data_IF_242985850243
#
_entry.id   IF_242985850243
#
_cell.length_a   1.000
_cell.length_b   1.000
_cell.length_c   1.000
_cell.angle_alpha   90.00
_cell.angle_beta   90.00
_cell.angle_gamma   90.00
#
_symmetry.space_group_name_H-M   'P 1'
#
loop_
_entity.id
_entity.type
_entity.pdbx_description
1 polymer ?
#
# COMPACT_ATOMS: atom_id res chain seq x y z
N UNK A 1 -18.34 -50.59 4.68
CA UNK A 1 -18.31 -49.19 5.35
C UNK A 1 -17.18 -48.39 5.23
N UNK A 2 -16.22 -49.11 5.99
CA UNK A 2 -14.79 -48.13 6.27
C UNK A 2 -13.92 -48.18 5.39
N UNK A 3 -13.62 -48.42 4.28
CA UNK A 3 -13.04 -48.58 3.00
C UNK A 3 -13.36 -47.58 1.86
N UNK A 4 -14.92 -47.11 2.23
CA UNK A 4 -15.44 -45.85 1.73
C UNK A 4 -15.30 -44.70 2.25
N UNK A 5 -14.99 -44.62 3.64
CA UNK A 5 -14.87 -43.86 4.64
C UNK A 5 -12.99 -43.47 4.28
N UNK A 6 -12.40 -44.58 4.36
CA UNK A 6 -11.39 -44.30 3.78
C UNK A 6 -10.64 -43.38 2.58
N UNK A 7 -11.51 -43.60 1.45
CA UNK A 7 -11.53 -43.25 0.00
C UNK A 7 -12.04 -41.56 0.46
N UNK A 8 -13.04 -41.10 0.71
CA UNK A 8 -12.90 -40.04 0.82
C UNK A 8 -12.48 -38.86 1.72
N UNK A 9 -12.06 -39.86 2.60
CA UNK A 9 -10.35 -39.12 3.77
C UNK A 9 -9.39 -38.87 2.81
N UNK A 10 -9.00 -39.76 2.06
CA UNK A 10 -7.68 -39.59 1.47
C UNK A 10 -8.19 -38.77 -0.11
N UNK A 11 -8.93 -38.55 -0.36
CA UNK A 11 -9.45 -37.75 -1.66
C UNK A 11 -9.50 -36.26 -1.24
N UNK A 12 -9.84 -36.16 -0.17
CA UNK A 12 -10.05 -34.81 0.50
C UNK A 12 -8.80 -34.05 1.13
N UNK A 13 -7.39 -35.07 1.55
CA UNK A 13 -6.61 -34.87 1.68
C UNK A 13 -5.21 -34.29 0.21
N UNK A 14 -6.13 -35.06 -0.58
CA UNK A 14 -5.04 -34.74 -1.90
C UNK A 14 -5.80 -33.33 -2.26
N UNK A 15 -6.85 -32.85 -2.47
CA UNK A 15 -7.21 -32.05 -2.82
C UNK A 15 -6.72 -30.59 -2.34
N UNK A 16 -7.33 -31.30 -0.68
CA UNK A 16 -6.46 -29.94 0.26
C UNK A 16 -4.89 -29.69 0.14
N UNK A 17 -4.16 -30.58 -0.82
CA UNK A 17 -2.60 -30.64 -0.87
C UNK A 17 -2.62 -29.90 -2.30
N UNK A 18 -3.23 -30.16 -3.06
CA UNK A 18 -2.89 -29.57 -4.42
C UNK A 18 -3.40 -28.59 -5.30
N UNK A 19 -4.35 -27.97 -4.02
CA UNK A 19 -4.20 -26.34 -3.96
C UNK A 19 -3.04 -25.54 -3.64
N UNK A 20 -2.21 -24.77 -4.63
CA UNK A 20 -0.55 -24.76 -4.66
C UNK A 20 -1.65 -23.31 -2.93
N UNK A 21 -0.80 -22.84 -2.51
CA UNK A 21 -1.30 -22.27 -0.93
C UNK A 21 -1.44 -20.99 -1.99
N UNK A 22 -2.32 -20.26 -2.00
CA UNK A 22 -3.03 -19.18 -2.26
C UNK A 22 -3.07 -18.61 -0.77
N UNK A 23 -2.45 -17.68 -0.56
CA UNK A 23 -2.38 -16.50 0.63
C UNK A 23 -4.14 -16.58 0.83
N UNK A 24 -4.47 -16.88 2.18
CA UNK A 24 -6.39 -16.99 1.85
C UNK A 24 -6.98 -16.06 1.36
N UNK A 25 -7.60 -15.93 0.48
CA UNK A 25 -8.32 -14.96 -0.71
C UNK A 25 -9.11 -15.78 -0.78
N UNK A 26 -10.29 -16.21 0.05
CA UNK A 26 -11.28 -17.14 -0.14
C UNK A 26 -12.40 -16.85 0.64
N UNK A 27 -12.72 -16.09 1.82
CA UNK A 27 -13.46 -15.42 2.54
C UNK A 27 -14.37 -14.80 1.68
N UNK A 28 -15.63 -15.11 0.77
CA UNK A 28 -16.44 -14.01 0.52
C UNK A 28 -16.69 -12.63 1.63
N UNK A 29 -15.63 -11.75 1.57
CA UNK A 29 -15.88 -11.27 2.47
C UNK A 29 -14.89 -9.38 1.82
N UNK A 30 -15.42 -8.66 1.81
CA UNK A 30 -14.98 -7.17 1.50
C UNK A 30 -13.83 -6.98 2.68
N UNK A 31 -12.69 -7.50 1.94
CA UNK A 31 -11.33 -7.27 3.14
C UNK A 31 -10.46 -8.80 2.95
N UNK A 32 -9.58 -8.06 2.26
CA UNK A 32 -7.85 -9.57 2.47
C UNK A 32 -7.95 -9.63 1.50
N UNK A 33 -7.46 -9.00 0.33
CA UNK A 33 -5.94 -9.35 -0.66
C UNK A 33 -4.64 -9.60 -0.50
N UNK A 34 -3.90 -10.22 -0.23
CA UNK A 34 -2.34 -10.16 0.20
C UNK A 34 -1.65 -9.28 -0.02
N UNK A 35 -0.89 -8.91 0.65
CA UNK A 35 0.31 -8.17 0.97
C UNK A 35 1.48 -8.85 0.32
N UNK A 36 1.31 -8.36 -1.28
CA UNK A 36 2.83 -8.06 -1.53
C UNK A 36 2.83 -6.99 -2.61
N UNK A 37 3.60 -6.14 -2.45
CA UNK A 37 3.76 -4.66 -3.23
C UNK A 37 3.68 -4.43 -4.67
N UNK A 38 2.44 -3.56 -5.00
CA UNK A 38 2.14 -3.41 -5.94
C UNK A 38 0.41 -3.42 -5.70
N UNK A 39 -0.24 -2.33 -5.75
CA UNK A 39 -1.74 -2.30 -5.80
C UNK A 39 -2.52 -3.34 -5.74
N UNK A 40 -3.56 -3.66 -4.79
CA UNK A 40 -4.36 -4.73 -4.37
C UNK A 40 -4.68 -5.00 -6.01
N UNK A 41 -4.85 -5.90 -6.94
CA UNK A 41 -4.29 -6.32 -8.17
C UNK A 41 -6.17 -6.47 -8.38
N UNK A 42 -7.26 -5.34 -8.19
CA UNK A 42 -8.58 -5.98 -8.67
C UNK A 42 -8.27 -6.23 -10.06
N UNK A 43 -8.67 -7.37 -10.42
CA UNK A 43 -8.45 -7.71 -11.93
C UNK A 43 -8.97 -7.24 -13.43
N UNK A 44 -10.15 -6.86 -13.16
CA UNK A 44 -11.18 -5.75 -13.88
C UNK A 44 -10.23 -4.09 -13.83
N UNK A 45 -9.58 -3.53 -12.71
CA UNK A 45 -8.82 -2.02 -13.06
C UNK A 45 -7.30 -2.34 -13.81
N UNK A 46 -7.09 -1.90 -15.23
CA UNK A 46 -6.43 -1.73 -16.35
C UNK A 46 -5.09 -1.62 -15.02
N UNK A 47 -4.04 -2.23 -15.92
CA UNK A 47 -2.17 -2.15 -15.11
C UNK A 47 -2.35 -0.51 -15.10
N UNK A 48 -2.33 0.39 -16.04
CA UNK A 48 -2.14 1.76 -16.16
C UNK A 48 -2.80 2.83 -15.41
N UNK A 49 -3.96 2.02 -14.42
CA UNK A 49 -4.80 2.78 -13.56
C UNK A 49 -4.15 2.29 -12.02
N UNK A 50 -3.54 0.97 -12.12
CA UNK A 50 -3.16 0.63 -10.29
C UNK A 50 -1.90 0.92 -10.06
N UNK A 51 -1.12 1.46 -11.42
CA UNK A 51 0.00 2.16 -11.29
C UNK A 51 0.44 2.97 -10.92
N UNK A 52 -0.65 4.29 -11.28
CA UNK A 52 -0.89 5.49 -11.70
C UNK A 52 -0.26 6.27 -10.17
N UNK A 53 0.17 7.13 -10.35
CA UNK A 53 0.86 8.10 -8.70
C UNK A 53 -0.77 8.48 -7.59
N UNK A 54 -1.72 8.72 -8.73
CA UNK A 54 -3.46 9.34 -8.44
C UNK A 54 -3.89 7.66 -7.30
N UNK A 55 -3.65 7.02 -8.12
CA UNK A 55 -4.33 5.91 -7.22
C UNK A 55 -4.08 5.00 -6.13
N UNK A 56 -4.97 5.02 -4.87
CA UNK A 56 -4.24 5.01 -3.60
C UNK A 56 -3.45 3.06 -3.81
N UNK A 57 -3.09 3.45 -3.26
CA UNK A 57 -2.25 2.21 -2.72
C UNK A 57 -2.13 1.59 -1.48
N UNK A 58 -2.35 0.83 -1.21
CA UNK A 58 -3.00 -0.20 -0.02
C UNK A 58 -1.52 -0.69 0.69
N UNK A 59 -1.48 -0.46 1.69
CA UNK A 59 -0.03 -1.17 2.52
C UNK A 59 0.01 -1.35 3.77
N UNK A 60 0.43 -1.97 4.36
CA UNK A 60 -0.04 -2.67 5.98
C UNK A 60 0.87 -2.08 6.75
N UNK A 61 0.18 -2.09 7.85
CA UNK A 61 0.66 -1.07 8.91
C UNK A 61 0.01 -1.33 10.24
N UNK A 62 0.40 -1.32 11.22
CA UNK A 62 -0.06 -1.79 12.55
C UNK A 62 -0.49 -0.84 13.83
N UNK A 63 -0.30 0.62 13.78
CA UNK A 63 -0.84 1.64 14.25
C UNK A 63 -1.80 2.95 13.50
N UNK A 64 -2.91 2.73 14.20
CA UNK A 64 -3.89 4.01 13.75
C UNK A 64 -3.47 4.96 13.38
N UNK A 65 -3.39 6.05 12.66
CA UNK A 65 -2.95 7.06 12.73
C UNK A 65 -2.49 7.36 10.78
N UNK A 66 -1.87 8.72 11.12
CA UNK A 66 -1.01 9.12 9.92
C UNK A 66 -0.28 9.29 9.81
N UNK A 67 0.88 8.96 9.12
CA UNK A 67 2.24 9.35 9.06
C UNK A 67 3.21 9.66 7.76
N UNK A 68 3.93 10.54 7.85
CA UNK A 68 4.79 10.38 6.38
C UNK A 68 5.69 9.71 5.88
N UNK A 69 5.85 9.28 4.61
CA UNK A 69 5.93 7.90 4.75
C UNK A 69 7.34 8.32 3.33
N UNK A 70 7.01 9.32 2.90
CA UNK A 70 8.45 10.41 1.82
C UNK A 70 8.04 12.21 2.36
N UNK A 71 8.64 12.58 1.59
CA UNK A 71 8.34 14.44 1.50
C UNK A 71 7.28 14.66 0.77
N UNK A 72 6.79 13.96 -0.22
CA UNK A 72 5.65 14.26 -0.53
C UNK A 72 4.20 13.34 -0.29
N UNK A 73 4.42 12.36 0.13
CA UNK A 73 3.50 10.94 0.79
C UNK A 73 3.47 10.74 1.85
N UNK A 74 2.12 10.94 2.27
CA UNK A 74 1.61 10.34 3.53
C UNK A 74 1.03 9.27 3.63
N UNK A 75 0.89 8.05 4.56
CA UNK A 75 0.55 6.56 4.81
C UNK A 75 -0.71 7.22 5.90
N UNK A 76 -2.03 6.54 5.44
CA UNK A 76 -3.24 6.57 6.23
C UNK A 76 -3.55 5.75 6.93
N UNK A 77 -3.35 5.05 7.92
CA UNK A 77 -3.43 3.64 8.54
C UNK A 77 -4.64 3.80 9.22
N UNK A 78 -5.84 2.99 8.94
CA UNK A 78 -6.87 2.50 8.83
C UNK A 78 -6.83 1.25 10.19
N UNK A 79 -7.98 1.36 10.52
CA UNK A 79 -8.13 -0.97 11.11
C UNK A 79 -8.31 -1.50 10.01
N UNK A 80 -8.28 -1.35 8.75
CA UNK A 80 -8.57 -2.13 7.77
C UNK A 80 -7.13 -2.48 6.98
N UNK A 81 -6.06 -1.13 7.23
CA UNK A 81 -4.79 -1.46 6.53
C UNK A 81 -4.65 -0.28 6.33
N UNK A 82 -3.31 0.42 5.64
CA UNK A 82 -3.00 1.72 5.14
C UNK A 82 -3.04 1.87 4.11
N UNK A 83 -3.55 3.65 3.69
CA UNK A 83 -3.41 4.13 2.57
C UNK A 83 -2.43 5.21 1.81
N UNK A 84 -1.62 4.71 1.36
CA UNK A 84 -0.73 5.39 0.96
C UNK A 84 -1.29 6.84 -0.32
N UNK A 85 -1.25 8.12 0.06
CA UNK A 85 -1.61 8.74 -0.81
C UNK A 85 -0.32 10.05 -0.71
N UNK A 86 -0.61 10.40 -2.04
CA UNK A 86 0.58 11.77 -2.26
C UNK A 86 0.31 13.04 -2.17
N UNK A 87 0.43 13.99 -1.58
CA UNK A 87 0.12 15.18 -1.03
C UNK A 87 0.34 16.45 -2.79
N UNK A 88 -0.78 15.69 -2.98
CA UNK A 88 -1.24 16.12 -4.44
C UNK A 88 -1.54 18.04 -4.77
N UNK A 89 -1.81 18.52 -3.74
CA UNK A 89 -2.13 20.23 -3.72
C UNK A 89 -0.72 20.69 -4.10
N UNK A 90 -0.84 21.66 -4.82
CA UNK A 90 0.38 22.57 -4.93
C UNK A 90 1.06 23.14 -3.76
N UNK A 91 -0.38 23.53 -3.38
CA UNK A 91 0.05 24.90 -2.00
C UNK A 91 0.52 23.77 -1.14
N UNK A 92 0.18 22.55 -0.88
CA UNK A 92 0.80 21.75 0.08
C UNK A 92 1.64 20.31 -0.29
N UNK A 93 2.40 20.73 -1.22
CA UNK A 93 3.02 19.60 -1.73
C UNK A 93 3.89 18.52 -0.35
N UNK A 94 4.42 19.26 0.85
CA UNK A 94 4.91 18.31 1.58
C UNK A 94 4.15 17.69 2.63
N UNK A 95 4.49 16.71 3.22
CA UNK A 95 4.32 15.61 4.39
C UNK A 95 4.91 16.48 5.39
N UNK A 96 4.54 16.50 6.45
CA UNK A 96 5.04 16.79 8.00
C UNK A 96 3.79 16.05 9.25
N UNK A 97 4.47 15.19 9.64
CA UNK A 97 3.60 14.75 10.62
C UNK A 97 2.72 14.04 10.13
N UNK A 98 2.54 13.30 9.07
CA UNK A 98 1.28 12.57 8.97
C UNK A 98 0.09 13.59 7.90
N UNK A 99 0.61 14.91 7.74
CA UNK A 99 -0.13 15.57 6.65
C UNK A 99 0.03 16.32 5.83
N UNK A 100 -0.30 16.88 4.88
CA UNK A 100 0.02 17.65 3.93
C UNK A 100 0.21 19.43 4.04
N UNK A 101 1.62 19.90 3.99
CA UNK A 101 1.93 21.36 4.34
C UNK A 101 1.90 21.90 3.24
N UNK A 102 2.26 23.15 3.33
CA UNK A 102 2.87 24.28 2.44
C UNK A 102 4.88 24.34 2.91
N UNK A 103 4.82 23.75 3.68
CA UNK A 103 6.81 23.92 4.38
C UNK A 103 7.21 22.62 4.49
N UNK A 104 8.64 22.15 4.00
CA UNK A 104 8.79 21.38 3.73
C UNK A 104 9.56 20.70 5.36
N UNK A 105 9.58 19.67 6.18
CA UNK A 105 10.46 19.31 6.88
C UNK A 105 11.73 19.56 6.96
N UNK A 106 12.25 19.43 7.88
CA UNK A 106 13.90 19.69 8.50
C UNK A 106 14.90 18.65 7.20
N UNK A 107 13.97 17.40 7.42
CA UNK A 107 14.73 16.57 6.40
C UNK A 107 14.32 16.25 4.76
N UNK A 108 13.12 16.90 4.37
CA UNK A 108 12.70 17.10 3.14
C UNK A 108 13.40 18.49 2.39
N UNK A 109 13.98 19.58 3.54
CA UNK A 109 13.89 20.46 2.82
C UNK A 109 15.71 20.21 2.03
N UNK A 110 15.30 20.59 0.98
CA UNK A 110 16.62 20.30 0.04
C UNK A 110 17.77 21.01 0.70
N UNK A 111 19.13 21.00 1.00
CA UNK A 111 20.04 21.63 1.09
C UNK A 111 19.83 22.94 0.08
N UNK A 112 20.02 23.88 0.68
CA UNK A 112 20.34 25.59 0.10
C UNK A 112 21.55 25.10 -1.12
N UNK A 113 21.02 24.77 -1.81
CA UNK A 113 22.36 24.55 -3.25
C UNK A 113 22.70 25.98 -2.99
N UNK A 114 24.15 26.57 -2.62
CA UNK A 114 24.55 28.00 -2.86
C UNK A 114 24.36 28.28 -4.13
N UNK A 115 23.58 29.21 -4.14
CA UNK A 115 23.52 30.55 -5.20
C UNK A 115 24.88 31.29 -4.59
N UNK A 116 25.66 30.80 -6.13
CA UNK A 116 27.37 31.88 -5.46
C UNK A 116 25.98 33.24 -5.57
N UNK A 117 27.08 34.32 -4.72
CA UNK A 117 26.35 35.49 -4.90
C UNK A 117 26.77 36.01 -6.15
N UNK A 118 25.54 36.53 -6.99
CA UNK A 118 25.15 36.93 -7.90
C UNK A 118 26.15 38.19 -7.91
N UNK A 119 27.25 38.53 -8.34
CA UNK A 119 28.38 39.35 -8.80
C UNK A 119 27.11 40.73 -9.38
N UNK A 120 26.11 41.77 -8.32
CA UNK A 120 26.32 43.09 -8.66
C UNK A 120 27.35 43.37 -10.18
N UNK A 121 26.67 43.58 -11.09
CA UNK A 121 27.63 44.62 -12.45
C UNK A 121 26.12 45.54 -12.82
#
# INVERSE_FOLDING_TARGET
>A
MAMKIAIVLGVMMTVALAVPAQPAAGGWGWGGGGWVGGAAANPWIPPWVSVAPWYPQWTPCTAIGSTCLDCNTKLVCTKIGGLQRACTDPTLPFCNMGECSATPSAECAVPAVNNPPELTA
#
